data_IF_227289295048
#
_entry.id   IF_227289295048
#
_cell.length_a   1.000
_cell.length_b   1.000
_cell.length_c   1.000
_cell.angle_alpha   90.00
_cell.angle_beta   90.00
_cell.angle_gamma   90.00
#
_symmetry.space_group_name_H-M   'P 1'
#
loop_
_entity.id
_entity.type
_entity.pdbx_description
1 polymer ?
#
# COMPACT_ATOMS: atom_id res chain seq x y z
N UNK A 1 16.85 -11.34 -11.29
CA UNK A 1 15.95 -9.92 -10.61
C UNK A 1 15.53 -9.23 -11.39
N UNK A 2 14.21 -8.91 -11.25
CA UNK A 2 13.45 -8.30 -11.85
C UNK A 2 13.59 -6.91 -12.86
N UNK A 3 13.87 -6.24 -13.93
CA UNK A 3 14.43 -5.43 -14.48
C UNK A 3 13.11 -4.40 -13.99
N UNK A 4 13.51 -3.35 -13.27
CA UNK A 4 12.46 -1.87 -13.32
C UNK A 4 13.05 -1.16 -14.55
N UNK A 5 13.89 -1.19 -15.28
CA UNK A 5 14.86 0.05 -16.05
C UNK A 5 13.75 0.51 -16.56
N UNK A 6 14.11 1.90 -16.25
CA UNK A 6 12.88 2.84 -17.17
C UNK A 6 11.72 3.10 -16.58
N UNK A 7 10.80 2.44 -15.83
CA UNK A 7 9.67 2.41 -15.52
C UNK A 7 9.47 3.53 -14.35
N UNK A 8 8.46 4.55 -13.78
CA UNK A 8 7.81 5.30 -13.46
C UNK A 8 6.59 4.71 -12.54
N UNK A 9 7.08 5.04 -11.14
CA UNK A 9 6.37 4.24 -9.95
C UNK A 9 5.55 5.18 -8.87
N UNK A 10 4.76 5.70 -8.81
CA UNK A 10 4.17 6.70 -7.66
C UNK A 10 3.96 5.64 -6.47
N UNK A 11 3.98 6.20 -5.47
CA UNK A 11 4.02 5.50 -4.26
C UNK A 11 3.03 6.26 -2.81
N UNK A 12 2.18 5.92 -2.55
CA UNK A 12 1.60 6.68 -1.10
C UNK A 12 2.08 5.88 0.02
N UNK A 13 2.14 6.39 1.06
CA UNK A 13 2.30 6.58 2.29
C UNK A 13 3.88 5.90 2.39
N UNK A 14 4.66 6.48 1.37
CA UNK A 14 6.04 6.12 1.01
C UNK A 14 7.10 6.61 2.65
N UNK A 15 6.96 7.09 3.48
CA UNK A 15 7.49 8.00 4.40
C UNK A 15 8.12 6.54 5.63
N UNK A 16 7.77 5.30 5.19
CA UNK A 16 8.08 4.37 6.09
C UNK A 16 7.39 2.83 5.49
N UNK A 17 7.84 2.11 6.17
CA UNK A 17 7.34 0.60 6.29
C UNK A 17 7.27 0.09 5.10
N UNK A 18 6.31 -0.55 4.44
CA UNK A 18 6.47 -1.44 3.46
C UNK A 18 6.37 -0.38 2.16
N UNK A 19 5.97 1.08 2.44
CA UNK A 19 6.39 2.17 1.14
C UNK A 19 7.48 2.25 0.94
N UNK A 20 7.91 2.65 2.00
CA UNK A 20 9.70 2.90 1.98
C UNK A 20 10.72 2.36 1.45
N UNK A 21 10.03 0.56 1.96
CA UNK A 21 10.90 -0.44 1.49
C UNK A 21 10.78 -0.84 -0.20
N UNK A 22 9.43 -0.01 -0.67
CA UNK A 22 9.28 -0.73 -1.95
C UNK A 22 9.93 0.28 -2.83
N UNK A 23 10.13 1.41 -2.04
CA UNK A 23 10.84 2.71 -3.08
C UNK A 23 12.13 2.47 -3.16
N UNK A 24 12.46 2.30 -2.41
CA UNK A 24 14.19 1.56 -2.06
C UNK A 24 14.49 0.20 -3.07
N UNK A 25 13.63 -0.27 -3.16
CA UNK A 25 13.83 -1.61 -3.79
C UNK A 25 13.40 -1.90 -5.58
N UNK A 26 12.81 -0.82 -5.59
CA UNK A 26 12.36 -0.36 -7.09
C UNK A 26 13.70 0.23 -7.72
N UNK A 27 13.73 1.61 -7.16
CA UNK A 27 15.01 2.07 -7.31
C UNK A 27 16.23 1.56 -7.21
N UNK A 28 16.47 0.54 -6.25
CA UNK A 28 17.96 -0.31 -6.83
C UNK A 28 17.73 -1.26 -8.43
N UNK A 29 16.37 -1.21 -8.85
CA UNK A 29 16.32 -2.21 -9.77
C UNK A 29 16.28 -1.33 -10.87
N UNK A 30 15.91 -0.20 -10.66
CA UNK A 30 16.42 0.99 -12.07
C UNK A 30 15.25 1.57 -12.06
N UNK A 31 14.09 1.54 -11.36
CA UNK A 31 13.06 2.60 -11.53
C UNK A 31 13.30 4.10 -10.94
N UNK A 32 12.34 4.91 -11.71
CA UNK A 32 12.12 6.27 -10.69
C UNK A 32 11.22 6.15 -10.23
N UNK A 33 10.97 7.00 -9.26
CA UNK A 33 9.83 6.42 -7.60
C UNK A 33 9.50 8.27 -7.23
N UNK A 34 8.23 8.58 -7.31
CA UNK A 34 7.47 9.64 -6.72
C UNK A 34 7.35 8.73 -5.22
N UNK A 35 7.73 9.67 -4.36
CA UNK A 35 7.31 8.91 -3.12
C UNK A 35 6.92 10.04 -2.02
N UNK A 36 5.64 9.65 -1.59
CA UNK A 36 4.53 10.19 -0.86
C UNK A 36 4.30 9.77 0.29
N UNK A 37 4.11 10.94 0.80
CA UNK A 37 3.32 10.87 2.18
C UNK A 37 2.40 11.88 3.01
N UNK A 38 1.80 12.14 4.08
CA UNK A 38 1.91 13.31 4.52
C UNK A 38 2.49 14.33 5.25
N UNK A 39 3.88 13.89 6.15
CA UNK A 39 4.52 14.17 5.77
C UNK A 39 5.60 14.60 4.76
N UNK A 40 6.26 15.74 4.89
CA UNK A 40 7.05 16.28 3.77
C UNK A 40 8.55 15.87 3.91
N UNK A 41 8.73 16.37 5.17
CA UNK A 41 10.39 15.93 5.88
C UNK A 41 11.11 14.33 5.47
N UNK A 42 10.09 13.71 5.74
CA UNK A 42 10.71 12.27 5.77
C UNK A 42 10.91 11.57 4.25
N UNK A 43 9.87 12.20 3.08
CA UNK A 43 9.67 11.81 2.09
C UNK A 43 10.94 12.41 0.97
N UNK A 44 11.00 13.70 1.33
CA UNK A 44 12.35 14.40 1.15
C UNK A 44 13.44 13.93 0.95
N UNK A 45 13.77 13.69 2.83
CA UNK A 45 14.86 12.66 3.12
C UNK A 45 15.36 11.59 2.24
N UNK A 46 14.32 10.35 2.57
CA UNK A 46 14.01 9.41 1.16
C UNK A 46 14.85 9.45 -0.03
N UNK A 47 13.93 10.89 -0.90
CA UNK A 47 14.24 11.02 -2.05
C UNK A 47 15.60 11.62 -1.90
N UNK A 48 16.36 12.41 -1.32
CA UNK A 48 17.30 12.89 -1.52
C UNK A 48 18.61 11.58 -1.40
N UNK A 49 18.21 10.72 -0.56
CA UNK A 49 19.25 9.97 -0.21
C UNK A 49 19.22 8.46 -1.42
N UNK A 50 18.38 8.86 -2.14
CA UNK A 50 17.88 7.83 -3.54
C UNK A 50 18.42 8.47 -5.28
N UNK A 51 18.77 9.72 -4.67
CA UNK A 51 19.08 10.81 -6.38
C UNK A 51 18.02 10.95 -6.99
N UNK A 52 18.98 11.40 -8.36
CA UNK A 52 18.14 12.12 -9.49
C UNK A 52 16.74 10.97 -9.93
N UNK A 53 16.67 9.56 -10.08
CA UNK A 53 15.54 8.98 -9.90
C UNK A 53 14.90 8.73 -9.03
N UNK A 54 14.53 9.50 -7.95
CA UNK A 54 13.29 9.73 -7.04
C UNK A 54 12.90 11.29 -6.49
N UNK A 55 12.01 11.73 -6.35
CA UNK A 55 10.85 12.47 -6.21
C UNK A 55 10.33 12.13 -4.66
N UNK A 56 10.17 13.52 -3.80
CA UNK A 56 9.69 13.39 -2.56
C UNK A 56 8.72 14.68 -2.89
N UNK A 57 7.37 14.01 -2.26
CA UNK A 57 6.68 15.48 -1.86
C UNK A 57 5.04 14.86 -0.66
N UNK A 58 4.88 16.15 -0.23
CA UNK A 58 3.45 15.88 0.72
C UNK A 58 2.51 15.38 -0.45
N UNK A 59 1.47 14.20 0.29
CA UNK A 59 0.20 14.12 -0.15
C UNK A 59 -0.57 13.58 0.99
N UNK A 60 -1.81 13.84 0.94
CA UNK A 60 -2.70 13.96 1.73
C UNK A 60 -3.68 12.92 0.90
N UNK A 61 -3.58 11.24 1.24
CA UNK A 61 -4.65 10.59 -0.32
C UNK A 61 -5.68 11.00 -0.10
N UNK A 62 -6.33 11.59 1.50
CA UNK A 62 -7.80 11.55 1.32
C UNK A 62 -8.49 12.74 0.44
N UNK A 63 -7.50 13.87 -0.01
CA UNK A 63 -7.39 14.80 -0.72
C UNK A 63 -7.76 14.27 -2.34
N UNK A 64 -8.77 14.60 -3.21
CA UNK A 64 -8.57 14.41 -4.73
C UNK A 64 -7.50 15.01 -5.62
N UNK A 65 -7.37 16.07 -5.17
CA UNK A 65 -6.07 17.22 -5.20
C UNK A 65 -4.61 16.65 -5.36
N UNK A 66 -4.37 16.10 -4.13
CA UNK A 66 -2.84 15.96 -3.45
C UNK A 66 -2.81 15.00 -4.80
N UNK A 67 -3.94 13.78 -4.62
CA UNK A 67 -3.64 12.25 -5.42
C UNK A 67 -3.23 12.76 -6.88
N UNK A 68 -3.88 14.04 -7.50
CA UNK A 68 -3.48 14.68 -8.37
C UNK A 68 -1.96 15.12 -9.40
N UNK A 69 -1.97 15.95 -8.09
CA UNK A 69 -0.67 16.22 -7.70
C UNK A 69 0.90 15.64 -7.54
N UNK A 70 0.64 14.11 -7.46
CA UNK A 70 1.20 13.19 -6.97
C UNK A 70 1.04 12.37 -8.48
N UNK A 71 0.95 12.44 -8.95
CA UNK A 71 0.73 11.97 -10.77
C UNK A 71 1.42 13.08 -11.68
N UNK A 72 1.23 14.30 -11.45
CA UNK A 72 1.60 15.77 -12.05
C UNK A 72 3.28 15.64 -11.71
N UNK A 73 3.22 15.47 -10.44
CA UNK A 73 4.83 15.13 -10.62
C UNK A 73 5.67 14.39 -11.28
N UNK A 74 4.94 12.63 -11.27
CA UNK A 74 5.55 11.92 -11.76
C UNK A 74 5.43 12.26 -13.72
N UNK A 75 4.83 12.93 -14.26
CA UNK A 75 5.07 13.02 -15.15
C UNK A 75 5.70 14.61 -15.88
N UNK A 76 5.85 15.29 -15.08
CA UNK A 76 6.82 16.34 -14.87
C UNK A 76 8.60 16.03 -14.75
N UNK A 77 8.60 15.21 -13.91
CA UNK A 77 10.07 15.25 -13.37
C UNK A 77 10.62 13.37 -14.26
N UNK A 78 9.59 12.94 -14.28
CA UNK A 78 10.12 11.54 -15.51
C UNK A 78 9.29 11.16 -16.82
N UNK A 79 8.44 12.19 -17.17
CA UNK A 79 7.82 12.08 -18.21
C UNK A 79 7.10 10.84 -18.71
N UNK A 80 6.32 10.09 -17.82
CA UNK A 80 5.39 8.88 -18.11
C UNK A 80 5.24 8.74 -16.12
N UNK A 81 4.19 7.74 -16.00
CA UNK A 81 3.57 6.48 -15.54
C UNK A 81 3.31 5.57 -15.59
N UNK A 82 4.17 4.32 -14.92
CA UNK A 82 4.55 2.89 -15.72
C UNK A 82 3.18 1.92 -14.12
N UNK A 83 2.72 2.79 -13.16
CA UNK A 83 2.41 2.27 -11.99
C UNK A 83 2.22 3.00 -10.77
N UNK A 84 1.05 2.17 -10.10
CA UNK A 84 0.84 2.98 -8.52
C UNK A 84 0.88 2.26 -7.54
N UNK A 85 1.66 2.75 -6.66
CA UNK A 85 1.63 1.62 -5.21
C UNK A 85 0.58 2.18 -4.27
N UNK A 86 -0.54 2.21 -4.41
CA UNK A 86 -2.15 3.11 -3.25
C UNK A 86 -1.76 1.72 -2.08
N UNK A 87 -0.55 2.58 -1.08
CA UNK A 87 0.12 1.80 0.17
C UNK A 87 -0.26 2.76 1.33
N UNK A 88 -0.75 4.02 1.61
CA UNK A 88 -1.07 4.60 2.42
C UNK A 88 -2.40 4.34 2.55
N UNK A 89 -2.12 4.27 4.28
CA UNK A 89 -3.38 3.71 5.30
C UNK A 89 -3.35 3.83 6.74
N UNK A 90 -4.31 3.74 7.50
CA UNK A 90 -4.43 4.11 9.22
C UNK A 90 -4.95 2.41 9.67
N UNK A 91 -4.41 2.03 10.81
CA UNK A 91 -5.10 1.21 11.25
C UNK A 91 -6.82 2.02 11.73
N UNK A 92 -6.96 2.99 12.59
CA UNK A 92 -7.83 3.47 13.46
C UNK A 92 -7.37 2.68 14.49
N UNK A 93 -8.59 3.15 15.38
CA UNK A 93 -8.59 2.83 17.19
C UNK A 93 -9.35 1.50 17.03
N UNK A 94 -8.45 0.38 18.24
CA UNK A 94 -8.91 -0.88 18.96
C UNK A 94 -9.31 -0.86 19.86
N UNK A 95 -10.59 -1.47 19.56
CA UNK A 95 -11.49 -1.75 21.01
C UNK A 95 -13.10 -2.42 20.55
N UNK A 96 -14.19 -2.13 20.66
CA UNK A 96 -15.76 -2.70 20.79
C UNK A 96 -16.03 -2.05 19.54
N UNK A 97 -16.93 -3.09 18.75
CA UNK A 97 -17.61 -2.46 17.59
C UNK A 97 -18.77 -1.08 17.92
N UNK A 98 -19.20 -1.32 18.99
CA UNK A 98 -20.02 -0.24 19.43
C UNK A 98 -19.53 1.18 20.35
N UNK A 99 -18.25 1.44 20.64
CA UNK A 99 -17.44 2.04 21.15
C UNK A 99 -16.87 3.34 20.54
N UNK A 100 -17.41 3.20 18.52
CA UNK A 100 -16.02 4.28 18.07
C UNK A 100 -17.23 5.31 17.32
N UNK A 101 -16.88 6.13 17.11
CA UNK A 101 -17.55 7.46 16.60
C UNK A 101 -17.47 7.47 15.44
N UNK A 102 -18.58 8.22 14.51
CA UNK A 102 -19.04 8.31 12.92
C UNK A 102 -18.11 8.78 12.98
N UNK A 103 -16.94 9.79 13.08
CA UNK A 103 -15.92 10.56 12.49
C UNK A 103 -14.82 9.50 12.57
N UNK A 104 -14.27 8.70 13.45
CA UNK A 104 -13.48 7.36 13.50
C UNK A 104 -13.43 6.65 12.43
N UNK A 105 -14.99 6.18 12.45
CA UNK A 105 -14.84 5.53 10.96
C UNK A 105 -14.96 6.03 9.71
N UNK A 106 -15.17 7.32 9.26
CA UNK A 106 -14.94 8.01 7.92
C UNK A 106 -13.82 8.64 8.52
N UNK A 107 -13.09 8.79 8.75
CA UNK A 107 -11.52 8.93 9.27
C UNK A 107 -10.91 7.61 8.37
N UNK A 108 -10.86 6.71 8.69
CA UNK A 108 -10.42 5.11 8.05
C UNK A 108 -10.96 5.34 6.80
N UNK A 109 -11.85 5.15 6.32
CA UNK A 109 -12.43 4.80 4.85
C UNK A 109 -12.02 6.14 4.12
N UNK A 110 -12.10 7.79 4.57
CA UNK A 110 -11.40 8.57 4.02
C UNK A 110 -9.92 7.81 3.08
N UNK A 111 -9.34 7.48 4.11
CA UNK A 111 -7.85 6.91 4.08
C UNK A 111 -7.99 6.03 3.19
N UNK A 112 -8.50 5.13 3.73
CA UNK A 112 -7.78 3.89 3.34
C UNK A 112 -8.55 2.91 1.57
N UNK A 113 -10.23 3.89 2.01
CA UNK A 113 -11.06 3.27 0.63
C UNK A 113 -10.54 4.60 0.02
N UNK A 114 -11.26 5.95 -0.20
CA UNK A 114 -11.29 7.18 -0.64
C UNK A 114 -10.28 7.54 -1.68
N UNK A 115 -8.82 7.51 -0.68
CA UNK A 115 -7.67 7.45 -0.76
C UNK A 115 -7.12 6.55 -2.14
N UNK A 116 -7.29 5.42 -1.70
CA UNK A 116 -7.44 4.44 -2.96
C UNK A 116 -7.84 4.93 -4.23
N UNK A 117 -9.33 4.90 -4.23
CA UNK A 117 -10.48 5.72 -5.17
C UNK A 117 -9.06 6.69 -6.17
N UNK A 118 -9.30 8.25 -5.13
CA UNK A 118 -8.61 8.83 -5.99
C UNK A 118 -7.67 9.17 -6.17
N UNK A 119 -6.48 8.06 -6.22
CA UNK A 119 -5.30 7.57 -6.53
C UNK A 119 -5.22 6.53 -7.85
N UNK A 120 -6.60 5.90 -7.86
CA UNK A 120 -6.52 5.23 -8.76
C UNK A 120 -7.07 6.20 -10.12
N UNK A 121 -8.35 7.25 -9.71
CA UNK A 121 -8.71 8.29 -10.78
C UNK A 121 -7.88 8.80 -11.07
N UNK A 122 -7.16 9.30 -10.35
CA UNK A 122 -5.78 10.16 -10.56
C UNK A 122 -4.76 9.60 -11.93
N UNK A 123 -4.13 8.36 -11.31
CA UNK A 123 -3.39 7.55 -12.39
C UNK A 123 -4.16 7.24 -13.87
N UNK A 124 -5.33 6.78 -13.96
CA UNK A 124 -5.83 6.40 -15.21
C UNK A 124 -5.28 6.93 -16.75
N UNK A 125 -5.45 8.59 -16.54
CA UNK A 125 -5.24 9.26 -17.72
C UNK A 125 -3.74 9.22 -18.39
N UNK A 126 -2.90 8.73 -17.22
CA UNK A 126 -1.55 8.53 -17.21
C UNK A 126 -0.76 7.00 -17.96
N UNK A 127 -1.51 6.38 -17.14
CA UNK A 127 -1.40 4.91 -17.85
C UNK A 127 -1.78 4.41 -18.85
N UNK A 128 -3.42 5.19 -19.68
CA UNK A 128 -3.71 5.16 -20.30
C UNK A 128 -3.04 5.32 -21.87
N UNK A 129 -2.20 6.66 -21.43
CA UNK A 129 -1.60 7.62 -22.35
C UNK A 129 0.21 6.61 -22.73
N UNK A 130 -0.16 6.27 -22.02
CA UNK A 130 1.54 5.15 -21.77
C UNK A 130 1.16 3.57 -22.33
N UNK A 131 -0.33 3.34 -22.34
CA UNK A 131 -0.32 2.28 -23.22
C UNK A 131 -0.86 0.70 -22.36
N UNK A 132 -0.74 1.05 -21.06
CA UNK A 132 -1.27 -0.11 -19.96
C UNK A 132 -0.13 0.88 -18.89
N UNK A 133 -0.55 -0.16 -17.57
CA UNK A 133 0.56 -0.16 -16.66
C UNK A 133 0.12 -1.60 -15.08
N UNK A 134 0.29 -1.04 -14.31
CA UNK A 134 0.11 -1.53 -12.92
C UNK A 134 -0.40 -0.82 -11.77
N UNK A 135 -1.37 -1.10 -10.89
CA UNK A 135 -1.92 -0.72 -10.36
C UNK A 135 -1.83 -1.44 -9.21
N UNK A 136 -0.96 -1.69 -7.88
CA UNK A 136 -0.88 -1.96 -6.24
C UNK A 136 -1.54 -1.57 -5.65
N UNK A 137 -2.78 -2.21 -4.46
CA UNK A 137 -3.11 -2.01 -3.48
C UNK A 137 -2.66 -2.52 -2.17
N UNK A 138 -2.63 -1.51 -1.34
CA UNK A 138 -2.04 -2.32 0.27
C UNK A 138 -3.44 -2.78 0.67
N UNK A 139 -4.18 -4.01 0.93
CA UNK A 139 -5.10 -4.18 1.69
C UNK A 139 -4.54 -5.08 2.72
N UNK A 140 -5.06 -6.28 3.10
CA UNK A 140 -4.08 -6.69 4.53
C UNK A 140 -4.89 -8.47 4.26
N UNK A 141 -4.52 -9.26 5.23
CA UNK A 141 -5.14 -10.68 5.36
C UNK A 141 -6.53 -9.94 6.39
N UNK A 142 -6.48 -8.97 6.96
CA UNK A 142 -7.74 -8.23 6.87
C UNK A 142 -8.34 -7.87 6.23
N UNK A 143 -8.74 -7.65 4.99
CA UNK A 143 -9.56 -8.12 3.95
C UNK A 143 -9.71 -8.80 3.24
N UNK A 144 -9.53 -10.26 4.07
CA UNK A 144 -9.82 -11.56 3.80
C UNK A 144 -10.58 -12.61 4.52
N UNK A 145 -10.16 -11.95 5.93
CA UNK A 145 -10.88 -12.32 7.50
C UNK A 145 -11.21 -11.12 8.28
N UNK A 146 -11.80 -11.63 9.09
CA UNK A 146 -12.25 -11.17 10.40
C UNK A 146 -11.37 -10.75 11.37
N UNK A 147 -11.00 -9.51 12.06
CA UNK A 147 -10.59 -9.29 13.11
C UNK A 147 -11.11 -8.45 14.50
N UNK A 148 -11.38 -9.10 15.54
CA UNK A 148 -12.21 -8.57 16.55
C UNK A 148 -11.50 -7.45 17.27
N UNK A 149 -11.94 -6.70 16.95
CA UNK A 149 -11.67 -5.13 17.60
C UNK A 149 -10.93 -4.11 16.28
N UNK A 150 -11.20 -4.67 15.53
CA UNK A 150 -10.57 -3.34 13.98
C UNK A 150 -11.73 -3.45 13.11
N UNK A 151 -13.37 -3.78 13.32
CA UNK A 151 -14.20 -3.22 12.02
C UNK A 151 -14.20 -2.20 11.32
N UNK A 152 -13.84 -0.75 11.68
CA UNK A 152 -13.84 0.42 10.59
C UNK A 152 -12.47 -0.14 9.92
N UNK A 153 -11.21 -0.72 10.04
CA UNK A 153 -10.38 -1.46 9.61
C UNK A 153 -10.20 -2.38 8.42
N UNK A 154 -11.00 -3.46 9.11
CA UNK A 154 -11.61 -4.77 8.24
C UNK A 154 -12.64 -4.37 7.08
N UNK A 155 -13.38 -3.31 7.24
CA UNK A 155 -14.39 -3.63 6.77
C UNK A 155 -13.62 -2.58 5.46
N UNK A 156 -12.40 -1.48 6.07
CA UNK A 156 -12.40 -0.76 4.43
C UNK A 156 -11.12 -1.34 3.80
N UNK A 157 -10.62 -2.29 4.58
CA UNK A 157 -9.56 -3.69 3.24
C UNK A 157 -10.50 -4.55 2.97
N UNK A 158 -11.68 -4.60 3.44
CA UNK A 158 -12.40 -5.65 1.94
C UNK A 158 -12.89 -5.26 1.11
N UNK A 159 -13.39 -3.67 1.50
CA UNK A 159 -13.47 -3.09 0.10
C UNK A 159 -12.78 -2.84 -0.67
N UNK A 160 -12.02 -2.25 -0.75
CA UNK A 160 -10.49 -2.21 -1.46
C UNK A 160 -10.12 -3.30 -2.46
N UNK A 161 -10.13 -4.94 -1.66
CA UNK A 161 -10.14 -5.77 -2.32
C UNK A 161 -11.13 -6.17 -3.45
N UNK A 162 -12.50 -5.56 -2.91
CA UNK A 162 -13.44 -5.52 -4.07
C UNK A 162 -13.36 -4.29 -5.32
N UNK A 163 -12.86 -3.69 -4.80
CA UNK A 163 -12.80 -2.44 -6.03
C UNK A 163 -11.72 -2.46 -6.67
N UNK A 164 -10.73 -3.65 -6.32
CA UNK A 164 -9.36 -3.99 -6.82
C UNK A 164 -10.31 -4.81 -8.25
N UNK A 165 -10.73 -5.92 -7.81
CA UNK A 165 -11.75 -7.14 -8.37
C UNK A 165 -12.66 -6.48 -9.93
N UNK A 166 -13.16 -5.30 -9.61
CA UNK A 166 -13.65 -4.31 -10.54
C UNK A 166 -12.98 -3.32 -11.58
N UNK A 167 -12.04 -3.19 -10.75
CA UNK A 167 -11.31 -2.47 -11.36
C UNK A 167 -10.11 -3.18 -12.62
N UNK A 168 -10.00 -4.41 -12.16
CA UNK A 168 -9.23 -5.77 -13.00
C UNK A 168 -9.54 -6.19 -13.90
N UNK A 169 -11.10 -6.48 -13.50
CA UNK A 169 -12.15 -6.45 -14.99
C UNK A 169 -12.46 -5.49 -15.95
N UNK A 170 -12.27 -4.04 -15.60
CA UNK A 170 -12.77 -3.19 -16.17
C UNK A 170 -11.87 -2.47 -17.13
N UNK A 171 -10.40 -2.39 -16.39
CA UNK A 171 -8.90 -2.13 -17.06
C UNK A 171 -8.44 -2.51 -17.82
N UNK A 172 -8.63 -4.41 -17.71
CA UNK A 172 -7.46 -5.46 -18.43
C UNK A 172 -7.98 -5.31 -19.20
N UNK A 173 -8.79 -4.71 -20.40
CA UNK A 173 -8.90 -4.49 -22.09
C UNK A 173 -7.83 -3.56 -21.97
N UNK A 174 -7.46 -2.69 -20.92
CA UNK A 174 -7.07 -1.56 -21.81
C UNK A 174 -5.50 -1.48 -21.62
N UNK A 175 -4.97 -2.79 -20.67
CA UNK A 175 -3.42 -3.30 -20.40
C UNK A 175 -3.25 -2.96 -19.09
N UNK A 176 -4.35 -2.50 -18.58
CA UNK A 176 -3.95 -2.11 -17.22
C UNK A 176 -3.62 -3.35 -16.13
N UNK A 177 -3.14 -3.63 -15.35
CA UNK A 177 -3.39 -4.98 -14.26
C UNK A 177 -3.32 -4.27 -13.00
N UNK A 178 -4.54 -4.17 -12.14
CA UNK A 178 -4.86 -4.16 -10.73
C UNK A 178 -5.11 -5.37 -9.31
N UNK A 179 -3.78 -5.18 -8.92
CA UNK A 179 -3.54 -6.23 -7.82
C UNK A 179 -4.05 -5.73 -6.17
N UNK A 180 -3.95 -6.50 -5.18
CA UNK A 180 -3.86 -6.33 -4.09
C UNK A 180 -2.63 -7.34 -3.31
N UNK A 181 -1.60 -5.96 -2.32
CA UNK A 181 -0.64 -6.47 -1.62
C UNK A 181 -1.57 -6.84 -0.06
N UNK A 182 -1.40 -8.11 0.17
CA UNK A 182 -2.60 -8.85 1.39
C UNK A 182 -1.49 -8.52 2.94
N UNK A 183 -0.54 -7.95 3.19
CA UNK A 183 0.18 -8.36 4.25
C UNK A 183 -0.98 -9.31 5.45
N UNK A 184 0.24 -10.29 6.27
CA UNK A 184 -0.37 -10.57 7.56
C UNK A 184 0.29 -9.83 8.76
N UNK A 185 0.73 -9.97 9.89
CA UNK A 185 1.41 -9.20 10.79
C UNK A 185 2.91 -8.33 10.29
N UNK A 186 3.12 -7.45 10.38
CA UNK A 186 4.52 -6.95 9.62
C UNK A 186 5.16 -6.33 10.81
N UNK A 187 6.21 -6.11 10.49
CA UNK A 187 7.21 -6.12 11.68
C UNK A 187 7.54 -4.59 11.65
N UNK A 188 6.43 -3.52 11.71
CA UNK A 188 6.56 -2.07 11.38
C UNK A 188 5.53 -0.74 13.18
N UNK A 189 5.56 -0.02 12.39
CA UNK A 189 5.00 1.05 13.28
C UNK A 189 2.96 0.77 13.45
N UNK A 190 2.92 0.28 12.39
CA UNK A 190 1.35 0.23 12.11
C UNK A 190 1.02 -1.19 13.11
N UNK A 191 1.50 -2.00 13.38
CA UNK A 191 1.20 -3.02 14.30
C UNK A 191 1.92 -3.09 15.75
N UNK A 192 2.98 -2.01 15.95
CA UNK A 192 3.16 -1.67 17.17
C UNK A 192 2.02 -0.89 17.64
N UNK A 193 1.44 0.12 16.77
CA UNK A 193 0.55 0.79 17.13
C UNK A 193 -1.01 -0.13 17.79
N UNK A 194 -1.30 -1.35 16.85
CA UNK A 194 -2.37 -1.94 16.95
C UNK A 194 -1.79 -2.87 18.72
N UNK A 195 -0.45 -2.91 18.50
CA UNK A 195 -0.06 -3.65 20.23
C UNK A 195 -0.78 -3.04 21.10
N UNK A 196 -0.46 -1.97 21.11
CA UNK A 196 -0.30 -1.10 21.97
C UNK A 196 -1.95 -0.97 22.48
N UNK A 197 -2.61 -0.45 21.83
CA UNK A 197 -3.78 -0.20 21.69
C UNK A 197 -4.64 -1.39 22.27
N UNK A 198 -4.55 -2.35 22.06
CA UNK A 198 -4.97 -3.99 22.23
C UNK A 198 -4.63 -4.16 23.70
N UNK A 199 -3.31 -4.04 24.34
CA UNK A 199 -3.02 -3.52 25.85
C UNK A 199 -2.43 -2.65 26.20
N UNK A 200 -2.17 -1.60 26.65
CA UNK A 200 -1.71 -0.85 26.57
C UNK A 200 -0.20 -0.99 28.18
N UNK A 201 1.28 -0.96 27.29
CA UNK A 201 1.76 -1.27 28.48
C UNK A 201 2.18 -2.55 28.29
N UNK A 202 1.41 -3.24 27.50
CA UNK A 202 1.92 -4.80 27.33
C UNK A 202 1.83 -5.18 25.60
N UNK A 203 2.38 -4.45 24.98
CA UNK A 203 2.57 -4.54 23.42
C UNK A 203 3.39 -5.89 22.98
N UNK A 204 4.32 -6.00 23.61
CA UNK A 204 5.23 -6.86 23.33
C UNK A 204 4.56 -8.18 23.92
N UNK A 205 3.83 -8.59 24.66
CA UNK A 205 3.13 -9.79 25.17
C UNK A 205 1.97 -9.57 23.82
N UNK A 206 1.49 -8.89 23.26
CA UNK A 206 0.54 -8.94 22.70
C UNK A 206 1.28 -9.40 20.74
N UNK A 207 2.64 -8.82 20.40
CA UNK A 207 3.42 -9.22 19.88
C UNK A 207 3.45 -11.09 19.83
N UNK A 208 3.80 -11.25 21.07
CA UNK A 208 4.23 -12.82 20.78
C UNK A 208 3.10 -13.77 20.89
N UNK A 209 1.84 -13.27 21.04
CA UNK A 209 0.59 -13.65 21.39
C UNK A 209 0.58 -14.06 19.31
N UNK A 210 0.29 -12.74 18.45
CA UNK A 210 0.54 -12.79 16.98
C UNK A 210 1.33 -13.17 16.52
N UNK A 211 3.01 -13.16 16.94
CA UNK A 211 4.00 -14.19 16.36
C UNK A 211 3.74 -15.92 16.81
N UNK A 212 3.04 -16.50 17.27
CA UNK A 212 2.98 -17.57 17.79
C UNK A 212 1.21 -17.97 17.01
N UNK A 213 1.07 -17.40 15.77
CA UNK A 213 -0.20 -17.52 14.94
C UNK A 213 0.13 -17.83 13.71
N UNK A 214 1.64 -16.99 14.04
CA UNK A 214 2.25 -16.91 12.65
C UNK A 214 3.10 -18.48 12.09
N UNK A 215 2.43 -19.67 11.24
CA UNK A 215 3.45 -20.70 11.00
C UNK A 215 4.90 -20.37 11.36
N UNK A 216 5.78 -19.51 10.28
CA UNK A 216 6.86 -18.86 10.10
C UNK A 216 7.54 -18.69 12.01
N UNK A 217 6.85 -18.41 13.07
CA UNK A 217 6.99 -17.88 14.25
C UNK A 217 7.18 -16.72 14.03
N UNK A 218 7.50 -15.62 13.02
CA UNK A 218 7.72 -14.50 13.00
C UNK A 218 6.64 -13.65 12.51
N UNK A 219 6.86 -12.30 12.46
CA UNK A 219 6.10 -11.26 11.45
C UNK A 219 7.08 -11.60 10.74
N UNK A 220 6.37 -11.17 9.27
CA UNK A 220 6.98 -10.49 7.97
C UNK A 220 7.54 -9.06 7.82
N UNK A 221 8.54 -9.34 7.69
CA UNK A 221 9.24 -7.74 7.18
C UNK A 221 9.06 -6.83 6.05
N UNK A 222 8.80 -5.16 6.15
CA UNK A 222 8.71 -4.18 5.09
C UNK A 222 8.89 -4.95 3.64
N UNK A 223 10.30 -5.51 4.24
CA UNK A 223 11.29 -6.14 2.57
C UNK A 223 10.46 -7.60 1.83
N UNK A 224 10.06 -8.01 2.68
CA UNK A 224 9.25 -9.38 2.33
C UNK A 224 8.13 -8.87 1.43
N UNK A 225 7.09 -8.06 1.99
CA UNK A 225 6.01 -7.28 1.50
C UNK A 225 6.56 -6.38 0.14
N UNK A 226 7.34 -5.67 0.14
CA UNK A 226 7.99 -4.98 -1.03
C UNK A 226 9.01 -5.90 -2.45
N UNK A 227 9.01 -6.99 -1.65
CA UNK A 227 9.16 -7.91 -2.90
C UNK A 227 8.12 -8.12 -3.64
N UNK A 228 7.09 -8.42 -2.63
CA UNK A 228 5.72 -8.59 -3.67
C UNK A 228 5.15 -7.83 -4.36
N UNK A 229 4.89 -6.35 -3.87
CA UNK A 229 4.66 -5.30 -4.46
C UNK A 229 6.00 -4.86 -6.20
N UNK A 230 7.40 -4.69 -5.82
CA UNK A 230 8.41 -4.77 -6.99
C UNK A 230 7.77 -5.88 -8.22
N UNK A 231 7.60 -7.14 -7.81
CA UNK A 231 7.38 -8.19 -8.54
C UNK A 231 5.88 -7.53 -8.95
N UNK A 232 4.97 -7.58 -8.57
CA UNK A 232 3.89 -6.93 -9.45
C UNK A 232 3.90 -5.95 -10.10
N UNK A 233 4.82 -5.06 -10.09
CA UNK A 233 5.24 -3.90 -11.19
C UNK A 233 5.87 -4.22 -12.18
N UNK A 234 6.64 -5.51 -12.17
CA UNK A 234 7.34 -6.11 -13.41
C UNK A 234 6.65 -6.94 -14.51
N UNK A 235 7.25 -6.97 -15.73
CA UNK A 235 6.95 -7.77 -16.44
C UNK A 235 6.77 -9.47 -15.93
N UNK A 236 7.52 -9.89 -15.18
CA UNK A 236 7.33 -10.97 -14.62
C UNK A 236 5.67 -11.48 -13.87
N UNK A 237 5.09 -10.12 -13.81
CA UNK A 237 3.95 -10.32 -13.39
C UNK A 237 2.60 -9.84 -14.04
N UNK A 238 3.20 -10.22 -15.84
CA UNK A 238 2.26 -9.70 -16.94
C UNK A 238 1.31 -10.61 -16.48
N UNK A 239 1.02 -11.99 -16.21
CA UNK A 239 -0.32 -11.85 -15.98
C UNK A 239 -1.15 -12.56 -15.34
N UNK A 240 -0.64 -11.28 -14.23
CA UNK A 240 -1.07 -11.25 -12.73
C UNK A 240 -1.78 -9.94 -12.29
N UNK A 241 -3.27 -10.37 -12.64
CA UNK A 241 -4.48 -9.23 -12.40
C UNK A 241 -5.51 -9.85 -11.88
N UNK A 242 -6.34 -8.75 -11.03
CA UNK A 242 -7.52 -9.62 -10.52
C UNK A 242 -6.98 -10.23 -8.95
N UNK A 243 -5.86 -10.48 -8.24
CA UNK A 243 -5.77 -11.13 -7.44
C UNK A 243 -5.28 -10.41 -5.94
N UNK A 244 -5.21 -11.39 -4.99
CA UNK A 244 -5.11 -10.74 -3.83
C UNK A 244 -3.81 -11.71 -3.73
N UNK A 245 -2.40 -10.80 -3.73
CA UNK A 245 -0.85 -11.62 -3.15
C UNK A 245 -1.38 -11.35 -1.48
N UNK A 246 -1.00 -12.33 -1.07
CA UNK A 246 -0.61 -12.93 0.43
C UNK A 246 0.98 -12.36 0.79
N UNK A 247 1.01 -12.01 1.48
CA UNK A 247 2.55 -12.03 2.26
C UNK A 247 2.73 -11.98 4.20
N UNK A 248 1.98 -13.32 4.90
CA UNK A 248 1.59 -13.47 6.20
C UNK A 248 2.32 -14.28 6.43
N UNK A 249 3.19 -15.37 6.12
CA UNK A 249 3.94 -15.99 6.99
C UNK A 249 3.32 -17.40 7.06
N UNK A 250 2.19 -17.27 6.72
CA UNK A 250 1.09 -18.34 6.50
C UNK A 250 -0.14 -18.54 8.07
N UNK A 251 -0.12 -17.18 8.08
CA UNK A 251 -1.14 -16.76 9.01
C UNK A 251 -2.52 -16.90 8.77
N UNK A 252 -2.93 -16.98 7.41
CA UNK A 252 -4.39 -17.59 6.82
C UNK A 252 -4.64 -18.77 6.43
N UNK A 253 -3.47 -19.94 6.60
CA UNK A 253 -3.18 -21.01 6.17
C UNK A 253 -3.87 -21.61 6.90
N UNK A 254 -4.42 -21.36 8.11
CA UNK A 254 -5.05 -22.37 9.46
C UNK A 254 -6.78 -21.57 9.59
#
# INVERSE_FOLDING_TARGET
MTSMNGKVIAITGGAGGIGEATARMAHAQGASVVITDLQPGPVEAIARSLGERAVGLAVDVSRRADNEQMVAAALEHFGRLDGVFLNAGIEGEVGPFDSRSDAAWERVFSVNVHGVRFGVEAALPALRKNGGGSIVVTSSVAGLRGAAGLSPYVSSKHAVVGMMRCLAAELGPEGIRVNTLNPGPVDNRMMRSIEEQANPGHGDEVKKMFSARVPLGRYVTNDECAAMAVFLFSEAASGCNGNTYVVDGGYCAQ
#
